data_IF_384054362980
#
_entry.id   IF_384054362980
#
_cell.length_a   1.000
_cell.length_b   1.000
_cell.length_c   1.000
_cell.angle_alpha   90.00
_cell.angle_beta   90.00
_cell.angle_gamma   90.00
#
_symmetry.space_group_name_H-M   'P 1'
#
loop_
_entity.id
_entity.type
_entity.pdbx_description
1 polymer ?
#
# COMPACT_ATOMS: atom_id res chain seq x y z
N UNK A 1 18.50 -0.54 11.70
CA UNK A 1 18.98 -0.69 10.26
C UNK A 1 19.55 -2.00 9.82
N UNK A 2 19.37 -3.22 10.29
CA UNK A 2 18.89 -3.97 9.65
C UNK A 2 18.00 -4.33 8.05
N UNK A 3 17.05 -3.44 8.53
CA UNK A 3 15.82 -3.21 7.04
C UNK A 3 16.20 -2.43 5.97
N UNK A 4 17.35 -1.41 6.47
CA UNK A 4 17.46 -0.52 5.51
C UNK A 4 18.23 -1.70 4.81
N UNK A 5 19.26 -1.78 5.51
CA UNK A 5 20.62 -2.74 4.68
C UNK A 5 19.57 -3.98 3.79
N UNK A 6 18.33 -4.53 4.12
CA UNK A 6 17.65 -5.44 3.57
C UNK A 6 17.03 -4.77 2.25
N UNK A 7 16.86 -3.12 2.13
CA UNK A 7 16.29 -2.40 1.07
C UNK A 7 16.99 -2.41 -0.16
N UNK A 8 18.27 -1.69 0.57
CA UNK A 8 19.23 -1.33 -0.50
C UNK A 8 20.24 -2.49 -1.21
N UNK A 9 20.30 -3.87 -0.27
CA UNK A 9 20.30 -5.13 -0.83
C UNK A 9 19.57 -5.59 -1.88
N UNK A 10 18.28 -5.24 -1.94
CA UNK A 10 17.20 -5.91 -2.28
C UNK A 10 17.41 -5.61 -4.04
N UNK A 11 17.24 -6.47 -4.88
CA UNK A 11 17.60 -6.06 -6.48
C UNK A 11 16.36 -5.49 -6.99
N UNK A 12 15.29 -5.73 -6.36
CA UNK A 12 13.67 -5.25 -6.95
C UNK A 12 13.87 -3.69 -6.59
N UNK A 13 14.49 -3.19 -5.47
CA UNK A 13 14.16 -1.67 -4.69
C UNK A 13 14.82 -1.05 -5.98
N UNK A 14 15.97 -1.59 -6.56
CA UNK A 14 16.88 -0.75 -7.44
C UNK A 14 16.64 -0.73 -9.23
N UNK A 15 15.56 -1.67 -9.36
CA UNK A 15 15.04 -1.96 -10.84
C UNK A 15 13.90 -0.95 -10.77
N UNK A 16 13.08 -0.83 -9.85
CA UNK A 16 12.01 -0.29 -9.29
C UNK A 16 12.21 1.41 -9.58
N UNK A 17 13.24 1.41 -8.66
CA UNK A 17 13.61 3.17 -8.02
C UNK A 17 14.48 3.47 -9.89
N UNK A 18 15.27 3.02 -10.32
CA UNK A 18 15.30 3.35 -11.74
C UNK A 18 14.14 3.70 -13.14
N UNK A 19 13.27 2.85 -12.89
CA UNK A 19 12.16 2.84 -13.55
C UNK A 19 11.10 4.26 -13.32
N UNK A 20 11.17 4.04 -12.56
CA UNK A 20 10.07 5.60 -11.65
C UNK A 20 10.51 6.42 -11.15
N UNK A 21 11.98 6.55 -11.10
CA UNK A 21 12.84 8.03 -10.98
C UNK A 21 12.26 9.02 -11.06
N UNK A 22 11.66 9.27 -12.30
CA UNK A 22 11.27 11.08 -13.34
C UNK A 22 10.33 10.77 -12.59
N UNK A 23 9.18 10.21 -11.55
CA UNK A 23 7.93 10.32 -10.84
C UNK A 23 8.19 10.34 -9.80
N UNK A 24 9.38 9.94 -8.94
CA UNK A 24 9.37 10.18 -7.77
C UNK A 24 10.74 11.65 -7.42
N UNK A 25 11.25 11.82 -8.41
CA UNK A 25 11.78 13.55 -8.28
C UNK A 25 11.06 14.45 -8.18
N UNK A 26 9.65 13.76 -9.33
CA UNK A 26 8.05 15.14 -9.55
C UNK A 26 7.72 15.01 -8.27
N UNK A 27 7.41 14.20 -7.46
CA UNK A 27 6.26 13.99 -6.33
C UNK A 27 7.11 15.03 -4.90
N UNK A 28 8.49 14.48 -4.82
CA UNK A 28 9.21 14.94 -3.70
C UNK A 28 8.93 16.61 -3.92
N UNK A 29 9.78 17.40 -5.68
CA UNK A 29 9.65 18.19 -5.95
C UNK A 29 8.06 19.66 -5.65
N UNK A 30 6.95 18.61 -5.82
CA UNK A 30 5.64 18.64 -5.72
C UNK A 30 5.10 18.89 -4.22
N UNK A 31 5.96 17.90 -3.29
CA UNK A 31 5.58 17.98 -1.88
C UNK A 31 6.13 18.95 -1.42
N UNK A 32 7.85 18.86 -1.68
CA UNK A 32 8.05 20.68 -1.02
C UNK A 32 8.20 21.97 -1.52
N UNK A 33 7.32 21.73 -2.34
CA UNK A 33 7.17 23.41 -2.97
C UNK A 33 5.60 23.41 -3.05
N UNK A 34 5.01 23.89 -2.19
CA UNK A 34 3.51 24.47 -1.71
C UNK A 34 3.10 25.24 -3.18
N UNK A 35 3.65 26.29 -4.14
CA UNK A 35 3.18 26.48 -5.10
C UNK A 35 2.75 25.68 -6.42
N UNK A 36 3.53 24.50 -6.22
CA UNK A 36 3.57 23.46 -7.32
C UNK A 36 2.47 22.21 -6.72
N UNK A 37 2.34 22.51 -6.01
CA UNK A 37 1.38 21.73 -5.07
C UNK A 37 -0.61 22.02 -5.41
N UNK A 38 -0.33 23.36 -4.73
CA UNK A 38 -1.56 24.50 -5.35
C UNK A 38 -1.91 23.98 -7.03
N UNK A 39 -0.78 24.57 -7.55
CA UNK A 39 -0.91 24.13 -9.16
C UNK A 39 -1.97 23.39 -9.58
N UNK A 40 -1.20 21.96 -9.12
CA UNK A 40 -1.56 21.09 -9.64
C UNK A 40 -3.37 20.30 -8.73
N UNK A 41 -3.31 20.93 -7.90
CA UNK A 41 -4.55 21.17 -7.26
C UNK A 41 -5.94 21.99 -7.57
N UNK A 42 -5.84 22.83 -8.43
CA UNK A 42 -6.01 23.89 -9.00
C UNK A 42 -6.18 23.53 -10.47
N UNK A 43 -6.08 22.37 -10.76
CA UNK A 43 -6.41 22.02 -12.01
C UNK A 43 -7.91 20.81 -11.55
N UNK A 44 -8.01 20.61 -10.54
CA UNK A 44 -9.42 20.27 -10.25
C UNK A 44 -10.05 20.98 -9.62
N UNK A 45 -9.38 22.04 -8.28
CA UNK A 45 -10.55 23.19 -7.99
C UNK A 45 -10.08 24.04 -7.89
N UNK A 46 -10.45 25.24 -9.41
CA UNK A 46 -9.94 26.68 -9.38
C UNK A 46 -9.39 27.62 -8.65
N UNK A 47 -10.62 27.45 -7.11
CA UNK A 47 -10.65 28.29 -6.76
C UNK A 47 -9.59 28.50 -5.26
N UNK A 48 -9.21 27.26 -4.91
CA UNK A 48 -8.52 27.33 -4.08
C UNK A 48 -7.22 28.05 -3.88
N UNK A 49 -6.69 28.70 -2.86
CA UNK A 49 -5.75 29.55 -2.80
C UNK A 49 -4.53 28.87 -1.72
N UNK A 50 -3.48 29.46 -1.38
CA UNK A 50 -2.30 29.06 -0.84
C UNK A 50 -2.69 28.82 1.16
N UNK A 51 -4.06 30.12 0.94
CA UNK A 51 -4.15 29.74 2.62
C UNK A 51 -5.20 28.75 2.89
N UNK A 52 -5.83 28.00 2.07
CA UNK A 52 -6.40 26.90 2.20
C UNK A 52 -5.78 25.60 2.46
N UNK A 53 -4.33 25.92 2.59
CA UNK A 53 -3.37 24.71 2.33
C UNK A 53 -2.96 24.52 3.73
N UNK A 54 -3.73 24.02 4.47
CA UNK A 54 -3.11 23.75 5.82
C UNK A 54 -2.59 22.64 5.80
N UNK A 55 -1.04 21.91 6.46
CA UNK A 55 -0.14 20.66 6.92
C UNK A 55 -1.26 19.27 6.89
N UNK A 56 -0.84 18.47 6.54
CA UNK A 56 -1.50 17.49 6.83
C UNK A 56 -0.64 16.37 6.96
N UNK A 57 -1.16 14.94 7.88
CA UNK A 57 -0.17 13.98 7.91
C UNK A 57 -0.11 13.14 6.71
N UNK A 58 0.76 12.66 6.41
CA UNK A 58 1.48 11.55 5.40
C UNK A 58 1.06 10.41 5.31
N UNK A 59 0.08 10.05 4.46
CA UNK A 59 0.14 8.31 3.99
C UNK A 59 1.39 7.86 3.43
N UNK A 60 1.47 6.52 4.00
CA UNK A 60 2.70 5.83 3.35
C UNK A 60 1.36 4.20 3.21
N UNK A 61 1.63 4.01 1.43
CA UNK A 61 1.05 2.89 1.38
C UNK A 61 2.12 1.52 1.92
N UNK A 62 1.72 0.40 2.60
CA UNK A 62 1.96 -0.48 2.01
C UNK A 62 2.12 -1.39 0.65
N UNK A 63 2.94 -1.50 0.09
CA UNK A 63 2.97 -2.26 -1.36
C UNK A 63 3.91 -2.58 -1.62
N UNK A 64 3.97 -4.16 -2.10
CA UNK A 64 5.22 -4.99 -2.08
C UNK A 64 5.64 -5.02 -3.43
N UNK A 65 7.05 -4.87 -3.54
CA UNK A 65 7.90 -5.02 -5.00
C UNK A 65 8.29 -6.02 -5.11
N UNK A 66 8.28 -6.67 -6.18
CA UNK A 66 9.04 -8.49 -6.79
C UNK A 66 10.56 -7.85 -6.99
N UNK A 67 10.93 -9.07 -7.11
CA UNK A 67 12.35 -9.03 -7.71
C UNK A 67 12.48 -8.58 -8.57
N UNK A 68 11.73 -8.49 -9.70
CA UNK A 68 11.97 -7.59 -11.03
C UNK A 68 11.65 -6.08 -10.89
N UNK A 69 11.23 -5.37 -10.01
CA UNK A 69 10.63 -4.22 -9.41
C UNK A 69 9.38 -3.62 -9.80
N UNK A 70 8.52 -4.76 -10.15
CA UNK A 70 7.23 -4.64 -10.46
C UNK A 70 6.87 -4.32 -9.31
N UNK A 71 5.49 -3.26 -8.65
CA UNK A 71 4.73 -3.10 -7.89
C UNK A 71 3.64 -3.95 -7.73
N UNK A 72 3.39 -5.05 -7.04
CA UNK A 72 2.30 -5.72 -6.30
C UNK A 72 1.19 -5.12 -6.63
N UNK A 73 0.33 -4.85 -7.56
CA UNK A 73 -1.06 -4.44 -7.92
C UNK A 73 -2.35 -5.02 -7.21
N UNK A 74 -2.12 -6.69 -6.69
CA UNK A 74 -3.44 -7.56 -5.98
C UNK A 74 -2.97 -7.75 -4.90
N UNK A 75 -3.23 -8.55 -4.52
CA UNK A 75 -3.21 -9.06 -2.97
C UNK A 75 -2.24 -10.51 -3.28
N UNK A 76 -1.39 -9.87 -2.41
CA UNK A 76 0.02 -11.73 -1.91
C UNK A 76 -0.31 -12.22 -0.55
N UNK A 77 -0.84 -13.74 -0.51
CA UNK A 77 -1.13 -14.31 0.44
C UNK A 77 0.03 -15.40 0.48
N UNK A 78 0.78 -15.39 1.96
CA UNK A 78 1.31 -16.83 1.38
C UNK A 78 1.27 -18.22 2.84
N UNK A 79 0.71 -19.01 2.79
CA UNK A 79 0.62 -20.03 3.86
C UNK A 79 1.93 -20.30 4.13
N UNK A 80 2.18 -20.39 5.07
CA UNK A 80 3.42 -20.90 5.64
C UNK A 80 2.65 -21.83 6.72
N UNK A 81 3.41 -23.12 7.76
CA UNK A 81 3.31 -24.04 8.96
C UNK A 81 3.26 -22.68 10.25
N UNK A 82 2.05 -22.90 10.50
CA UNK A 82 1.52 -21.93 11.75
C UNK A 82 0.76 -20.22 11.41
N UNK A 83 1.77 -20.53 9.99
CA UNK A 83 1.33 -18.37 9.54
C UNK A 83 0.85 -18.55 8.82
N UNK A 84 -0.53 -17.59 8.41
CA UNK A 84 -0.78 -17.12 7.19
C UNK A 84 -0.12 -15.05 6.78
N UNK A 85 0.50 -15.17 5.88
CA UNK A 85 1.23 -13.45 5.30
C UNK A 85 0.51 -13.03 5.01
N UNK A 86 0.10 -12.21 4.79
CA UNK A 86 -0.66 -10.72 4.06
C UNK A 86 0.64 -9.86 3.72
N UNK A 87 1.38 -10.48 2.47
CA UNK A 87 2.58 -9.30 1.94
C UNK A 87 2.23 -8.52 1.48
N UNK A 88 0.76 -8.33 0.56
CA UNK A 88 0.50 -7.23 -0.26
C UNK A 88 -1.13 -7.03 0.02
N UNK A 89 -1.52 -5.72 -0.17
CA UNK A 89 -3.04 -5.78 0.50
C UNK A 89 -3.23 -3.98 -0.44
N UNK A 90 -2.94 -3.98 -1.35
CA UNK A 90 -3.55 -2.25 -1.44
C UNK A 90 -4.68 -2.26 -1.77
N UNK A 91 -4.69 -0.88 -2.08
CA UNK A 91 -6.21 -0.24 -2.15
C UNK A 91 -7.16 -1.23 -3.20
N UNK A 92 -8.31 -1.60 -2.91
CA UNK A 92 -9.15 -1.12 -1.95
C UNK A 92 -9.08 -1.76 -0.83
N UNK A 93 -8.27 -2.27 -0.02
CA UNK A 93 -8.20 -2.99 1.53
C UNK A 93 -8.90 -2.67 2.47
N UNK A 94 -9.38 -0.94 2.33
CA UNK A 94 -10.49 -0.79 3.13
C UNK A 94 -12.08 -1.49 2.54
N UNK A 95 -12.15 -1.08 1.28
CA UNK A 95 -13.74 -1.33 0.87
C UNK A 95 -13.97 -2.64 0.83
N UNK A 96 -12.66 -3.77 0.27
CA UNK A 96 -12.49 -4.67 0.27
C UNK A 96 -12.57 -5.85 1.57
N UNK A 97 -12.17 -5.28 2.75
CA UNK A 97 -11.73 -5.39 3.67
C UNK A 97 -12.85 -7.02 4.55
N UNK A 98 -13.82 -6.72 4.55
CA UNK A 98 -14.67 -8.02 4.86
C UNK A 98 -14.78 -9.60 3.97
N UNK A 99 -14.34 -8.78 2.99
CA UNK A 99 -14.57 -10.27 1.66
C UNK A 99 -13.05 -10.68 1.48
N UNK A 100 -12.45 -10.09 2.47
CA UNK A 100 -10.63 -10.34 2.61
C UNK A 100 -10.33 -10.98 4.09
N UNK A 101 -11.15 -10.72 4.73
CA UNK A 101 -11.22 -10.83 5.89
C UNK A 101 -11.76 -12.14 6.20
N UNK A 102 -12.59 -12.45 5.13
CA UNK A 102 -13.50 -14.05 5.23
C UNK A 102 -12.83 -15.26 4.26
N UNK A 103 -11.67 -14.07 3.31
CA UNK A 103 -11.25 -15.27 2.64
C UNK A 103 -10.16 -15.99 3.99
N UNK A 104 -9.49 -14.95 4.58
CA UNK A 104 -8.06 -15.49 5.49
C UNK A 104 -8.74 -16.10 6.49
N UNK A 105 -10.05 -15.94 7.07
CA UNK A 105 -11.22 -16.85 8.18
C UNK A 105 -10.69 -18.81 7.69
N UNK A 106 -11.12 -18.34 6.23
CA UNK A 106 -11.38 -19.97 5.65
C UNK A 106 -10.02 -20.37 5.59
N UNK A 107 -8.95 -20.00 5.08
CA UNK A 107 -7.34 -20.19 5.08
C UNK A 107 -7.26 -20.31 6.53
N UNK A 108 -7.74 -20.14 7.54
CA UNK A 108 -6.80 -20.49 8.98
C UNK A 108 -7.60 -21.57 9.50
N UNK A 109 -8.75 -21.38 9.28
CA UNK A 109 -9.23 -22.59 9.26
C UNK A 109 -9.25 -23.95 8.98
N UNK A 110 -8.40 -23.57 7.58
CA UNK A 110 -8.53 -25.42 6.75
C UNK A 110 -6.84 -25.25 7.31
N UNK A 111 -5.51 -24.32 7.35
CA UNK A 111 -4.39 -24.72 8.12
C UNK A 111 -4.36 -24.87 9.12
N UNK A 112 -4.73 -24.43 10.22
CA UNK A 112 -5.01 -24.38 11.76
C UNK A 112 -5.79 -25.51 12.39
N UNK A 113 -6.79 -25.95 11.78
CA UNK A 113 -7.91 -26.87 12.10
C UNK A 113 -8.79 -26.41 13.30
N UNK A 114 -9.28 -24.99 12.89
CA UNK A 114 -10.01 -24.09 13.68
C UNK A 114 -11.37 -24.65 13.24
N UNK A 115 -12.13 -24.43 14.41
CA UNK A 115 -13.74 -24.60 13.95
C UNK A 115 -14.08 -23.15 13.42
N UNK A 116 -15.30 -22.98 12.55
CA UNK A 116 -16.09 -22.12 11.94
C UNK A 116 -16.10 -21.16 12.39
N UNK A 117 -16.30 -20.04 12.56
CA UNK A 117 -17.33 -18.82 13.46
C UNK A 117 -18.58 -18.93 13.06
N UNK A 118 -19.51 -19.29 14.06
CA UNK A 118 -21.18 -18.95 13.67
C UNK A 118 -20.95 -17.46 12.50
N UNK A 119 -21.39 -17.73 11.33
CA UNK A 119 -21.50 -16.44 10.47
C UNK A 119 -22.49 -15.25 11.95
N UNK A 120 -22.40 -14.30 12.23
CA UNK A 120 -23.59 -13.63 12.54
C UNK A 120 -24.14 -12.73 11.71
N UNK A 121 -25.26 -13.07 11.20
CA UNK A 121 -25.99 -12.33 10.25
C UNK A 121 -26.33 -10.94 10.81
N UNK A 122 -25.83 -10.04 10.23
CA UNK A 122 -26.53 -9.02 10.20
C UNK A 122 -27.42 -9.00 9.13
N UNK A 123 -28.87 -8.76 9.62
CA UNK A 123 -29.80 -8.48 8.95
C UNK A 123 -30.32 -7.07 8.92
#
# INVERSE_FOLDING_TARGET
MSEFLRTITFPGFWKMSLREWKMGVWEINRSLRKGIFLDSLQKLVPELTANDLHGTGSGVRAQAVDRDGNLLDDFRIEESRGAIHVLNAPSPGATSSLVIGDYIANMAVKNFGLQPSKKTSFS
#
